data_IF_495411311263
#
_entry.id   IF_495411311263
#
_cell.length_a   1.000
_cell.length_b   1.000
_cell.length_c   1.000
_cell.angle_alpha   90.00
_cell.angle_beta   90.00
_cell.angle_gamma   90.00
#
_symmetry.space_group_name_H-M   'P 1'
#
loop_
_entity.id
_entity.type
_entity.pdbx_description
1 polymer ?
#
# COMPACT_ATOMS: atom_id res chain seq x y z
N UNK A 1 -18.15 -8.41 -12.03
CA UNK A 1 -16.01 -9.11 -11.36
C UNK A 1 -16.06 -9.69 -12.20
N UNK A 2 -14.48 -10.15 -12.30
CA UNK A 2 -14.21 -11.70 -13.12
C UNK A 2 -13.86 -12.21 -11.68
N UNK A 3 -14.01 -13.74 -11.71
CA UNK A 3 -13.54 -14.31 -10.19
C UNK A 3 -12.45 -15.32 -11.16
N UNK A 4 -11.81 -15.86 -10.11
CA UNK A 4 -10.38 -16.78 -9.91
C UNK A 4 -10.82 -17.80 -11.17
N UNK A 5 -11.55 -18.45 -11.78
CA UNK A 5 -12.25 -18.94 -12.97
C UNK A 5 -12.16 -18.62 -13.87
N UNK A 6 -12.45 -17.11 -14.37
CA UNK A 6 -12.45 -16.37 -15.32
C UNK A 6 -13.78 -16.20 -15.90
N UNK A 7 -14.61 -16.51 -14.77
CA UNK A 7 -16.00 -16.08 -15.05
C UNK A 7 -16.20 -15.39 -14.48
N UNK A 8 -17.45 -14.44 -15.15
CA UNK A 8 -18.11 -12.89 -14.36
C UNK A 8 -18.97 -13.61 -13.51
N UNK A 9 -19.23 -12.32 -12.29
CA UNK A 9 -19.94 -12.10 -11.42
C UNK A 9 -20.43 -11.17 -11.10
N UNK A 10 -22.07 -11.18 -11.11
CA UNK A 10 -22.50 -10.18 -10.20
C UNK A 10 -21.84 -9.77 -8.82
N UNK A 11 -20.71 -9.22 -9.12
CA UNK A 11 -19.82 -8.90 -7.45
C UNK A 11 -19.18 -7.32 -7.69
N UNK A 12 -19.31 -6.96 -6.86
CA UNK A 12 -18.68 -5.42 -6.71
C UNK A 12 -17.45 -5.31 -5.60
N UNK A 13 -16.48 -4.77 -5.99
CA UNK A 13 -15.37 -4.36 -4.75
C UNK A 13 -15.77 -2.67 -4.62
N UNK A 14 -15.74 -2.16 -3.41
CA UNK A 14 -16.33 -1.24 -2.55
C UNK A 14 -14.94 -0.90 -1.59
N UNK A 15 -14.40 0.39 -2.23
CA UNK A 15 -13.75 1.44 -1.17
C UNK A 15 -14.65 2.36 -0.87
N UNK A 16 -14.00 2.35 0.58
CA UNK A 16 -14.46 3.44 1.47
C UNK A 16 -13.76 4.49 2.24
N UNK A 17 -13.12 5.10 1.99
CA UNK A 17 -12.43 6.37 2.59
C UNK A 17 -13.13 7.31 4.12
N UNK A 18 -12.75 7.39 4.66
CA UNK A 18 -13.19 7.38 6.44
C UNK A 18 -12.31 8.38 7.04
N UNK A 19 -12.82 9.71 7.83
CA UNK A 19 -12.38 10.89 8.61
C UNK A 19 -11.63 10.02 9.79
N UNK A 20 -10.39 10.26 10.07
CA UNK A 20 -10.05 9.39 11.19
C UNK A 20 -10.55 9.76 12.46
N UNK A 21 -10.62 11.54 12.91
CA UNK A 21 -11.27 11.90 13.87
C UNK A 21 -12.80 11.91 14.48
N UNK A 22 -13.45 12.02 13.35
CA UNK A 22 -14.81 11.87 13.28
C UNK A 22 -15.44 10.68 13.06
N UNK A 23 -15.08 10.00 12.20
CA UNK A 23 -15.27 8.37 11.79
C UNK A 23 -16.35 8.96 10.86
N UNK A 24 -16.65 9.46 10.30
CA UNK A 24 -17.70 9.82 8.93
C UNK A 24 -17.25 9.11 7.62
N UNK A 25 -17.63 8.83 7.02
CA UNK A 25 -17.51 8.55 5.91
C UNK A 25 -17.57 9.64 4.84
N UNK A 26 -16.51 9.66 4.17
CA UNK A 26 -16.14 10.90 3.78
C UNK A 26 -16.04 10.57 1.97
N UNK A 27 -16.29 9.43 1.57
CA UNK A 27 -16.48 8.76 0.10
C UNK A 27 -16.96 7.21 -0.16
N UNK A 28 -16.97 6.26 -1.12
CA UNK A 28 -17.45 5.37 -1.34
C UNK A 28 -17.32 5.56 -2.89
N UNK A 29 -16.69 4.55 -3.17
CA UNK A 29 -16.57 4.24 -4.69
C UNK A 29 -16.70 2.79 -4.76
N UNK A 30 -17.61 2.35 -5.71
CA UNK A 30 -17.90 0.75 -6.41
C UNK A 30 -17.47 0.79 -7.59
N UNK A 31 -16.48 -0.43 -7.62
CA UNK A 31 -16.00 -0.99 -8.54
C UNK A 31 -16.13 -2.36 -9.15
N UNK A 32 -16.01 -2.55 -10.35
CA UNK A 32 -16.13 -3.73 -11.04
C UNK A 32 -15.03 -4.11 -11.57
N UNK A 33 -13.38 -3.78 -10.63
CA UNK A 33 -12.34 -3.90 -10.67
C UNK A 33 -12.08 -5.25 -9.93
N UNK A 34 -11.38 -6.11 -10.08
CA UNK A 34 -11.40 -7.41 -9.30
C UNK A 34 -10.21 -7.32 -8.14
N UNK A 35 -9.70 -5.95 -8.20
CA UNK A 35 -8.03 -5.74 -7.09
C UNK A 35 -8.21 -4.39 -7.25
N UNK A 36 -7.89 -3.97 -5.32
CA UNK A 36 -7.92 -2.80 -4.85
C UNK A 36 -6.07 -2.04 -5.43
N UNK A 37 -5.40 -2.94 -6.22
CA UNK A 37 -4.42 -2.32 -6.69
C UNK A 37 -4.06 -0.68 -7.12
N UNK A 38 -5.52 -0.58 -7.77
CA UNK A 38 -5.27 0.58 -8.81
C UNK A 38 -6.53 2.23 -7.85
N UNK A 39 -6.91 1.50 -6.34
CA UNK A 39 -8.08 2.00 -6.38
C UNK A 39 -8.04 3.05 -5.24
N UNK A 40 -6.29 3.71 -4.55
CA UNK A 40 -6.22 4.46 -4.00
C UNK A 40 -6.45 5.72 -4.40
N UNK A 41 -5.81 6.22 -5.35
CA UNK A 41 -6.17 7.15 -5.97
C UNK A 41 -7.42 7.62 -6.06
N UNK A 42 -8.54 7.25 -6.89
CA UNK A 42 -10.22 7.54 -7.20
C UNK A 42 -11.27 7.59 -5.59
N UNK A 43 -9.98 7.01 -5.13
CA UNK A 43 -11.36 6.82 -3.57
C UNK A 43 -10.78 8.07 -2.73
N UNK A 44 -9.89 8.47 -2.97
CA UNK A 44 -9.00 9.46 -2.11
C UNK A 44 -9.36 10.70 -2.62
N UNK A 45 -9.22 11.07 -3.94
CA UNK A 45 -10.01 12.16 -4.89
C UNK A 45 -11.19 12.76 -4.43
N UNK A 46 -12.22 11.24 -4.45
CA UNK A 46 -13.49 11.31 -4.68
C UNK A 46 -13.55 11.96 -2.67
N UNK A 47 -13.15 11.64 -1.70
CA UNK A 47 -12.84 12.16 -0.61
C UNK A 47 -12.71 13.27 -0.48
N UNK A 48 -11.70 14.00 -0.91
CA UNK A 48 -10.97 15.07 -1.03
C UNK A 48 -11.76 16.42 -1.71
N UNK A 49 -12.64 16.01 -2.71
CA UNK A 49 -13.56 16.45 -3.45
C UNK A 49 -14.66 17.13 -2.80
N UNK A 50 -15.11 16.15 -1.56
CA UNK A 50 -16.51 15.79 -0.78
C UNK A 50 -15.97 16.73 0.13
N UNK A 51 -14.84 16.77 1.17
CA UNK A 51 -14.39 17.77 2.28
C UNK A 51 -13.95 18.99 1.86
N UNK A 52 -13.67 19.23 0.37
CA UNK A 52 -12.88 20.19 -0.04
C UNK A 52 -11.66 20.39 0.71
N UNK A 53 -10.74 19.27 1.12
CA UNK A 53 -9.87 19.47 1.87
C UNK A 53 -8.80 18.86 1.55
N UNK A 54 -7.69 18.75 1.39
CA UNK A 54 -6.40 17.53 1.27
C UNK A 54 -6.20 16.80 2.46
N UNK A 55 -6.06 15.98 2.96
CA UNK A 55 -5.52 15.09 4.21
C UNK A 55 -3.63 15.08 3.71
N UNK A 56 -3.63 15.57 5.23
CA UNK A 56 -2.00 15.72 5.56
C UNK A 56 -1.59 13.77 5.64
N UNK A 57 -2.50 12.98 5.87
CA UNK A 57 -2.00 11.63 5.90
C UNK A 57 -3.36 10.96 5.67
N UNK A 58 -3.06 9.65 4.70
CA UNK A 58 -3.71 8.66 4.35
C UNK A 58 -3.33 7.34 4.95
N UNK A 59 -3.94 6.82 6.04
CA UNK A 59 -3.75 5.04 6.12
C UNK A 59 -4.27 4.55 5.04
N UNK A 60 -3.72 3.30 4.85
CA UNK A 60 -4.10 2.04 4.33
C UNK A 60 -3.91 0.96 4.17
N UNK A 61 -4.59 -0.19 3.63
CA UNK A 61 -3.83 -1.27 3.68
C UNK A 61 -2.66 -1.51 3.32
N UNK A 62 -2.16 -2.81 3.07
CA UNK A 62 -0.90 -3.60 2.30
C UNK A 62 -1.05 -3.66 1.10
N UNK A 63 -2.01 -3.45 0.56
CA UNK A 63 -2.54 -3.92 -0.61
C UNK A 63 -2.22 -2.95 -1.73
N UNK A 64 -3.04 -1.62 -1.37
CA UNK A 64 -2.37 0.10 -1.78
C UNK A 64 -0.72 0.27 -1.76
N UNK A 65 0.07 -0.80 -1.03
CA UNK A 65 1.50 -0.39 -1.46
C UNK A 65 2.14 -0.63 -2.61
N UNK A 66 1.88 0.07 -3.57
CA UNK A 66 2.09 0.22 -4.95
C UNK A 66 2.52 1.10 -5.51
N UNK A 67 3.65 1.23 -6.74
CA UNK A 67 4.01 2.35 -7.38
C UNK A 67 2.79 2.90 -7.72
N UNK A 68 1.59 2.89 -8.06
CA UNK A 68 0.97 4.24 -8.48
C UNK A 68 0.57 4.37 -6.77
N UNK A 69 -0.24 4.03 -6.12
CA UNK A 69 -0.42 4.65 -4.79
C UNK A 69 0.50 5.76 -4.52
N UNK A 70 1.93 4.86 -4.71
CA UNK A 70 2.81 5.69 -3.94
C UNK A 70 3.16 6.95 -4.61
N UNK A 71 3.37 7.36 -5.67
CA UNK A 71 3.49 8.46 -6.89
C UNK A 71 1.87 9.34 -6.94
N UNK A 72 0.97 8.84 -6.34
CA UNK A 72 -0.04 9.89 -6.51
C UNK A 72 -0.17 10.19 -5.05
N UNK A 73 0.52 9.71 -4.04
CA UNK A 73 0.30 10.32 -2.56
C UNK A 73 1.55 11.42 -2.49
N UNK A 74 2.80 10.62 -3.32
CA UNK A 74 3.81 12.46 -3.70
C UNK A 74 3.53 13.18 -4.24
N UNK A 75 2.88 12.96 -5.22
CA UNK A 75 2.45 14.34 -6.51
C UNK A 75 1.26 15.73 -5.44
N UNK A 76 0.58 14.36 -4.17
CA UNK A 76 -0.48 15.19 -3.72
C UNK A 76 0.12 15.79 -2.69
N UNK A 77 1.39 15.25 -2.34
CA UNK A 77 2.21 15.80 -0.81
C UNK A 77 1.19 15.22 0.31
N UNK A 78 1.11 13.86 0.03
CA UNK A 78 0.00 13.22 1.41
C UNK A 78 0.84 12.38 1.67
N UNK A 79 1.23 12.02 3.17
CA UNK A 79 1.61 11.18 3.32
C UNK A 79 1.12 9.64 3.75
N UNK A 80 1.43 8.98 3.03
CA UNK A 80 1.25 7.63 3.10
C UNK A 80 1.45 6.75 4.25
N UNK A 81 0.58 6.19 5.26
CA UNK A 81 0.52 5.29 6.42
C UNK A 81 0.34 3.77 5.77
N UNK A 82 1.16 3.01 5.49
CA UNK A 82 1.04 1.67 4.41
C UNK A 82 1.84 0.72 4.99
N UNK A 83 1.86 -0.44 5.71
CA UNK A 83 2.51 -1.17 6.28
C UNK A 83 2.93 -1.78 5.04
N UNK A 84 4.35 -2.41 5.11
CA UNK A 84 5.38 -3.37 3.68
C UNK A 84 4.58 -4.80 4.61
N UNK A 85 4.59 -5.40 3.22
CA UNK A 85 4.00 -7.38 2.95
C UNK A 85 4.89 -7.52 4.68
N UNK A 86 6.45 -7.25 4.78
CA UNK A 86 7.16 -7.45 5.96
C UNK A 86 6.91 -7.57 7.15
N UNK A 87 6.06 -6.29 7.21
CA UNK A 87 5.15 -5.81 8.89
C UNK A 87 4.23 -6.46 9.25
N UNK A 88 3.56 -6.79 7.62
CA UNK A 88 2.27 -7.30 8.13
C UNK A 88 2.56 -8.89 8.52
N UNK A 89 3.68 -9.28 8.14
CA UNK A 89 3.63 -10.80 8.26
C UNK A 89 4.46 -11.07 9.15
N UNK A 90 5.17 -10.22 9.93
CA UNK A 90 5.81 -10.08 11.18
C UNK A 90 4.55 -10.41 12.24
N UNK A 91 3.74 -8.69 11.86
CA UNK A 91 2.65 -8.99 13.30
C UNK A 91 1.43 -10.25 13.14
N UNK A 92 1.87 -11.18 12.26
CA UNK A 92 1.30 -12.47 12.18
C UNK A 92 2.09 -13.53 12.41
N UNK A 93 3.35 -13.31 12.84
CA UNK A 93 4.06 -14.28 13.19
C UNK A 93 4.52 -15.25 11.90
N UNK A 94 4.12 -14.69 10.46
CA UNK A 94 4.60 -15.34 9.52
C UNK A 94 5.89 -15.15 8.68
N UNK A 95 6.69 -14.68 9.67
CA UNK A 95 8.13 -14.17 8.59
C UNK A 95 8.40 -15.75 8.70
N UNK A 96 9.08 -15.82 7.17
CA UNK A 96 10.06 -17.17 6.67
C UNK A 96 10.86 -17.12 7.25
N UNK A 97 10.71 -18.44 8.38
CA UNK A 97 12.21 -18.86 9.32
C UNK A 97 13.47 -19.26 8.90
N UNK A 98 13.68 -19.29 7.53
CA UNK A 98 15.04 -19.27 6.89
C UNK A 98 15.68 -17.40 6.61
N UNK A 99 16.64 -17.70 7.37
CA UNK A 99 17.40 -16.38 8.17
C UNK A 99 17.81 -15.88 6.68
N UNK A 100 17.94 -16.60 5.49
CA UNK A 100 18.57 -16.17 4.25
C UNK A 100 17.38 -15.21 3.67
N UNK A 101 16.27 -15.61 4.32
CA UNK A 101 15.68 -15.29 3.35
C UNK A 101 14.99 -13.52 3.53
N UNK A 102 14.78 -12.78 2.10
CA UNK A 102 14.60 -11.35 2.36
C UNK A 102 13.66 -10.96 3.34
N UNK A 103 12.76 -11.42 3.80
CA UNK A 103 11.96 -11.23 4.77
C UNK A 103 12.32 -10.62 5.84
N UNK A 104 14.21 -11.33 6.21
CA UNK A 104 14.95 -11.13 7.44
C UNK A 104 15.93 -10.51 7.37
N UNK A 105 15.97 -9.49 6.37
CA UNK A 105 16.66 -8.71 5.92
C UNK A 105 16.31 -7.05 6.32
N UNK A 106 17.07 -5.95 6.88
CA UNK A 106 16.35 -4.85 7.45
C UNK A 106 17.09 -3.86 6.30
N UNK A 107 16.08 -2.94 6.01
CA UNK A 107 16.57 -1.47 4.85
C UNK A 107 16.79 -0.45 5.61
N UNK A 108 18.24 -0.13 5.45
CA UNK A 108 18.42 1.64 5.95
C UNK A 108 18.82 2.01 5.21
N UNK A 109 17.50 3.15 5.28
CA UNK A 109 17.05 4.83 4.82
C UNK A 109 17.52 5.59 4.36
N UNK A 110 19.17 5.68 5.25
CA UNK A 110 20.46 6.69 5.17
C UNK A 110 21.73 6.56 3.92
N UNK A 111 21.82 4.84 4.61
CA UNK A 111 22.75 4.08 3.58
C UNK A 111 22.11 3.58 2.34
N UNK A 112 20.63 3.24 1.98
CA UNK A 112 19.96 2.79 0.52
C UNK A 112 20.32 1.69 0.38
N UNK A 113 20.73 0.92 1.76
CA UNK A 113 21.26 -0.69 1.31
C UNK A 113 20.35 -1.44 2.53
N UNK A 114 20.46 -2.82 2.35
CA UNK A 114 20.36 -3.77 2.76
C UNK A 114 21.01 -4.56 4.01
N UNK A 115 20.59 -4.31 5.19
CA UNK A 115 21.77 -5.17 5.81
C UNK A 115 20.95 -6.53 5.90
N UNK A 116 21.79 -7.45 6.03
CA UNK A 116 21.73 -9.33 6.62
C UNK A 116 22.02 -9.30 7.69
N UNK A 117 21.29 -10.98 8.02
CA UNK A 117 21.27 -10.99 9.61
C UNK A 117 22.64 -11.07 10.05
N UNK A 118 23.24 -11.14 9.30
CA UNK A 118 24.68 -11.10 9.75
C UNK A 118 25.25 -9.63 10.30
N UNK A 119 24.73 -8.59 9.99
CA UNK A 119 25.36 -7.35 9.74
C UNK A 119 25.70 -6.86 8.98
N UNK A 120 26.00 -7.62 7.65
CA UNK A 120 26.88 -6.71 6.46
C UNK A 120 25.74 -6.39 5.49
N UNK A 121 26.30 -5.41 4.77
CA UNK A 121 25.38 -4.07 3.90
C UNK A 121 25.49 -4.74 2.63
N UNK A 122 24.52 -4.90 2.09
CA UNK A 122 24.00 -5.07 0.54
C UNK A 122 23.53 -3.21 -0.31
N UNK A 123 24.60 -2.72 -1.05
CA UNK A 123 24.24 -1.94 -2.17
C UNK A 123 23.74 -2.38 -2.98
N UNK A 124 22.10 -1.24 -3.30
CA UNK A 124 21.32 -1.84 -4.54
C UNK A 124 22.54 -1.21 -5.86
N UNK A 125 23.01 -2.67 -6.83
CA UNK A 125 23.42 -2.59 -8.31
C UNK A 125 21.95 -2.00 -9.21
N UNK A 126 22.00 -0.96 -9.72
CA UNK A 126 21.21 -0.71 -10.33
C UNK A 126 22.05 -0.47 -12.02
N UNK A 127 21.45 -1.95 -13.02
CA UNK A 127 21.47 -1.78 -14.19
C UNK A 127 21.22 -0.62 -14.81
N UNK A 128 21.81 0.17 -15.61
CA UNK A 128 21.19 1.18 -16.51
C UNK A 128 20.57 0.38 -18.14
N UNK A 129 19.19 0.52 -17.90
CA UNK A 129 18.61 -0.11 -19.11
C UNK A 129 18.71 1.35 -19.88
#
# INVERSE_FOLDING_TARGET
MKGKKGNFMVAYNIQSAVDYETKLICAINVTQNPTDHYELPPIAERAIKNIKTTPKYISADTIYLNQISLSYLADKKIDGLIPTRKQTKEKIGKLNPNKYHKDNFDYDYELDAFKCPEGQYFTLFRTIQ
#
